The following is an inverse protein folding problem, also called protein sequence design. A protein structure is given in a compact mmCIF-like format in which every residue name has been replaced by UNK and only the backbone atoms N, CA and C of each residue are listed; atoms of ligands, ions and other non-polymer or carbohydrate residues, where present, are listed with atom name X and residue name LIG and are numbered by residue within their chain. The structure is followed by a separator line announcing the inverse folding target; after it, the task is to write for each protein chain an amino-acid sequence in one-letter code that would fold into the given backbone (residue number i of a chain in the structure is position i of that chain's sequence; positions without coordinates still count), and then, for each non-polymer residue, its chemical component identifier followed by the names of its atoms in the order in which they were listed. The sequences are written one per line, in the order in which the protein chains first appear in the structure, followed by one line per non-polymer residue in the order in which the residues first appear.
data_IF_317571229014
#
_entry.id   IF_317571229014
#
_cell.length_a   1.000
_cell.length_b   1.000
_cell.length_c   1.000
_cell.angle_alpha   90.00
_cell.angle_beta   90.00
_cell.angle_gamma   90.00
#
_symmetry.space_group_name_H-M   'P 1'
#
loop_
_entity.id
_entity.type
_entity.pdbx_description
1 polymer ?
#
# COMPACT_ATOMS: atom_id res chain seq x y z
N UNK A 1 67.94 -55.35 32.22
CA UNK A 1 67.60 -55.57 31.34
C UNK A 1 67.83 -54.41 30.14
N UNK A 2 68.81 -53.96 30.16
CA UNK A 2 69.25 -52.95 29.13
C UNK A 2 69.20 -53.42 27.96
N UNK A 3 68.50 -52.69 27.20
CA UNK A 3 68.17 -52.79 25.33
C UNK A 3 69.16 -51.68 24.71
N UNK A 4 69.79 -52.17 24.64
CA UNK A 4 71.16 -51.91 23.22
C UNK A 4 70.58 -51.04 21.70
N UNK A 5 70.78 -49.81 22.01
CA UNK A 5 70.27 -49.10 21.06
C UNK A 5 71.84 -49.04 19.95
N UNK A 6 71.29 -49.02 18.79
CA UNK A 6 72.65 -49.22 17.85
C UNK A 6 72.61 -47.84 17.09
N UNK A 7 73.85 -47.66 17.14
CA UNK A 7 74.01 -45.89 16.64
C UNK A 7 74.01 -45.99 15.01
N UNK A 8 73.69 -46.70 14.17
CA UNK A 8 73.90 -47.06 12.62
C UNK A 8 72.57 -46.53 11.79
N UNK A 9 71.86 -46.73 12.90
CA UNK A 9 70.10 -46.42 12.54
C UNK A 9 69.81 -44.84 12.25
N UNK A 10 70.89 -44.08 13.20
CA UNK A 10 70.54 -42.60 12.88
C UNK A 10 71.53 -41.66 11.99
N UNK A 11 72.26 -42.46 11.89
CA UNK A 11 73.12 -42.14 10.51
C UNK A 11 72.46 -41.59 9.02
N UNK A 12 71.73 -43.33 8.47
CA UNK A 12 71.07 -43.23 7.31
C UNK A 12 69.71 -43.05 7.19
N UNK A 13 68.95 -42.24 8.86
CA UNK A 13 68.14 -40.94 8.65
C UNK A 13 67.82 -39.75 8.41
N UNK A 14 69.60 -39.61 8.46
CA UNK A 14 69.68 -37.87 8.14
C UNK A 14 70.06 -37.59 6.77
N UNK A 15 70.64 -38.53 6.10
CA UNK A 15 71.03 -39.05 5.17
C UNK A 15 69.72 -38.54 3.85
N UNK A 16 69.06 -39.44 4.10
CA UNK A 16 67.81 -39.61 3.35
C UNK A 16 66.48 -38.04 3.40
N UNK A 17 66.44 -37.68 4.74
CA UNK A 17 65.70 -36.57 4.71
C UNK A 17 66.50 -35.22 3.56
N UNK A 18 68.49 -35.29 3.81
CA UNK A 18 69.06 -34.07 2.73
C UNK A 18 69.05 -34.58 1.49
N UNK A 19 68.51 -35.74 0.65
CA UNK A 19 68.35 -36.08 -0.65
C UNK A 19 67.17 -35.56 -0.93
N UNK A 20 66.42 -35.64 -0.05
CA UNK A 20 64.56 -35.21 -0.49
C UNK A 20 64.49 -33.67 -0.71
N UNK A 21 65.65 -33.05 0.09
CA UNK A 21 65.45 -31.25 -0.07
C UNK A 21 66.07 -30.54 -1.06
N UNK A 22 66.84 -31.85 -2.06
CA UNK A 22 67.89 -31.02 -3.02
C UNK A 22 66.57 -30.58 -4.30
N UNK A 23 65.76 -30.97 -4.99
CA UNK A 23 65.04 -30.85 -6.08
C UNK A 23 64.19 -29.66 -6.21
N UNK A 24 64.70 -28.66 -5.22
CA UNK A 24 63.82 -26.74 -5.16
C UNK A 24 64.60 -26.04 -5.63
N UNK A 25 66.22 -26.35 -5.94
CA UNK A 25 66.46 -25.24 -6.37
C UNK A 25 65.95 -24.52 -7.55
N UNK A 26 64.83 -23.97 -7.65
CA UNK A 26 64.18 -23.40 -8.78
C UNK A 26 65.20 -21.68 -8.87
N UNK A 27 66.13 -21.68 -10.19
CA UNK A 27 66.69 -20.54 -9.84
C UNK A 27 65.90 -19.22 -10.55
N UNK A 28 65.79 -18.53 -9.95
CA UNK A 28 64.68 -17.47 -9.69
C UNK A 28 65.91 -16.24 -10.67
N UNK A 29 65.29 -16.53 -11.64
CA UNK A 29 65.85 -15.34 -13.00
C UNK A 29 65.21 -14.29 -12.43
N UNK A 30 66.17 -13.09 -11.71
CA UNK A 30 65.54 -11.75 -11.53
C UNK A 30 66.12 -11.19 -12.62
N UNK A 31 64.54 -11.06 -13.60
CA UNK A 31 64.34 -10.13 -14.89
C UNK A 31 64.82 -8.85 -13.51
N UNK A 32 65.15 -8.05 -14.07
CA UNK A 32 65.37 -6.46 -13.98
C UNK A 32 64.35 -6.01 -14.94
N UNK A 33 63.26 -6.00 -14.19
CA UNK A 33 62.08 -5.35 -14.86
C UNK A 33 62.34 -3.66 -15.40
N UNK A 34 62.65 -3.70 -15.98
CA UNK A 34 62.94 -2.07 -16.82
C UNK A 34 61.74 -1.18 -16.24
N UNK A 35 61.88 -0.46 -15.35
CA UNK A 35 60.71 0.72 -14.65
C UNK A 35 59.92 0.86 -16.23
N UNK A 36 60.90 1.49 -17.21
CA UNK A 36 60.47 1.79 -18.37
C UNK A 36 58.87 1.11 -19.69
N UNK A 37 59.28 0.07 -19.07
CA UNK A 37 58.31 -1.08 -19.88
C UNK A 37 56.82 -1.06 -18.61
N UNK A 38 57.32 -1.53 -17.70
CA UNK A 38 56.15 -1.18 -16.82
C UNK A 38 55.33 -0.09 -16.78
N UNK A 39 55.70 0.78 -16.90
CA UNK A 39 55.04 2.00 -16.85
C UNK A 39 54.38 2.15 -18.59
N UNK A 40 54.33 1.82 -19.53
CA UNK A 40 54.31 1.79 -20.98
C UNK A 40 53.05 0.68 -20.64
N UNK A 41 53.35 -0.43 -19.99
CA UNK A 41 51.75 -1.20 -19.88
C UNK A 41 51.36 -1.30 -18.91
N UNK A 42 50.89 -0.26 -18.15
CA UNK A 42 50.26 -0.03 -16.72
C UNK A 42 49.68 1.19 -17.56
N UNK A 43 50.14 1.62 -18.77
CA UNK A 43 49.48 3.25 -19.63
C UNK A 43 48.33 2.41 -20.76
N UNK A 44 48.93 1.54 -21.11
CA UNK A 44 47.96 0.64 -22.06
C UNK A 44 46.97 -0.21 -21.11
N UNK A 45 47.38 -0.68 -20.00
CA UNK A 45 46.12 -1.04 -19.58
C UNK A 45 45.06 -0.17 -19.09
N UNK A 46 45.50 1.34 -18.71
CA UNK A 46 44.56 2.05 -18.17
C UNK A 46 43.59 2.45 -19.64
N UNK A 47 44.66 2.62 -20.87
CA UNK A 47 44.04 3.33 -21.92
C UNK A 47 42.88 2.23 -22.60
N UNK A 48 43.31 1.13 -22.46
CA UNK A 48 42.12 -0.63 -22.38
C UNK A 48 40.63 0.19 -21.59
N UNK A 49 41.31 -0.02 -20.17
CA UNK A 49 40.44 0.07 -18.73
C UNK A 49 39.09 0.90 -19.33
N UNK A 50 39.68 2.66 -20.22
CA UNK A 50 38.99 3.90 -20.32
C UNK A 50 38.23 3.44 -21.46
N UNK A 51 38.95 2.90 -22.35
CA UNK A 51 37.84 2.68 -23.74
C UNK A 51 36.53 1.27 -23.55
N UNK A 52 37.25 0.46 -22.81
CA UNK A 52 36.01 -0.79 -21.96
C UNK A 52 35.25 -0.22 -21.43
N UNK A 53 35.26 1.08 -20.47
CA UNK A 53 34.59 1.53 -19.78
C UNK A 53 33.57 3.02 -20.06
N UNK A 54 33.87 3.02 -21.41
CA UNK A 54 33.11 4.07 -22.17
C UNK A 54 32.12 3.28 -22.83
N UNK A 55 33.00 2.01 -23.61
CA UNK A 55 31.77 1.12 -24.37
C UNK A 55 30.83 0.65 -23.95
N UNK A 56 31.21 0.09 -22.04
CA UNK A 56 29.92 -0.34 -21.06
C UNK A 56 29.27 0.96 -21.01
N UNK A 57 29.65 2.09 -20.48
CA UNK A 57 28.93 2.63 -20.18
C UNK A 57 28.02 3.60 -21.54
N UNK A 58 27.68 3.46 -22.75
CA UNK A 58 27.51 3.92 -23.97
C UNK A 58 26.16 2.61 -23.85
N UNK A 59 26.97 1.59 -24.35
CA UNK A 59 25.96 0.19 -24.09
C UNK A 59 24.85 -0.21 -23.18
N UNK A 60 25.44 0.50 -21.95
CA UNK A 60 24.29 0.52 -20.51
C UNK A 60 23.29 1.67 -20.84
N UNK A 61 23.22 2.68 -21.28
CA UNK A 61 22.96 4.00 -21.58
C UNK A 61 21.82 3.76 -22.70
N UNK A 62 22.52 2.86 -23.47
CA UNK A 62 21.55 2.01 -24.98
C UNK A 62 20.46 1.32 -24.69
N UNK A 63 21.03 0.48 -23.69
CA UNK A 63 20.06 -0.69 -23.64
C UNK A 63 19.21 -0.81 -22.48
N UNK A 64 18.92 0.80 -21.83
CA UNK A 64 18.47 0.70 -20.58
C UNK A 64 16.98 0.98 -20.67
N UNK A 65 16.50 2.17 -21.71
CA UNK A 65 15.16 1.97 -21.94
C UNK A 65 14.45 0.65 -22.53
N UNK A 66 15.35 0.02 -23.31
CA UNK A 66 14.70 -1.79 -23.47
C UNK A 66 14.41 -2.43 -22.45
N UNK A 67 15.43 -2.45 -21.14
CA UNK A 67 15.39 -3.40 -20.21
C UNK A 67 14.53 -2.83 -19.46
N UNK A 68 14.25 -0.99 -19.27
CA UNK A 68 13.10 -0.89 -18.18
C UNK A 68 11.75 -1.15 -18.80
N UNK A 69 11.61 -1.30 -20.66
CA UNK A 69 10.35 -1.58 -20.91
C UNK A 69 9.76 -3.12 -20.91
N UNK A 70 10.89 -4.13 -21.01
CA UNK A 70 10.92 -5.58 -20.32
C UNK A 70 10.48 -6.28 -18.90
N UNK A 71 11.24 -4.86 -18.14
CA UNK A 71 11.30 -4.95 -16.80
C UNK A 71 10.79 -4.22 -16.13
N UNK A 72 9.01 -3.87 -16.07
CA UNK A 72 8.50 -2.98 -15.73
C UNK A 72 8.52 -2.85 -14.32
N UNK A 73 9.88 -2.30 -13.64
CA UNK A 73 10.14 -2.51 -12.43
C UNK A 73 9.87 -1.22 -11.57
N UNK A 74 9.74 -0.73 -11.59
CA UNK A 74 9.00 0.77 -10.85
C UNK A 74 7.48 0.86 -11.09
N UNK A 75 6.63 0.42 -10.05
CA UNK A 75 5.29 1.22 -9.86
C UNK A 75 5.55 2.44 -10.17
N UNK A 76 4.42 3.04 -10.66
CA UNK A 76 4.46 4.59 -11.03
C UNK A 76 4.23 5.02 -9.78
N UNK A 77 4.34 6.19 -9.25
CA UNK A 77 4.15 7.43 -7.85
C UNK A 77 2.95 7.56 -8.03
N UNK A 78 2.27 7.24 -7.05
CA UNK A 78 0.77 7.66 -7.00
C UNK A 78 0.88 8.88 -5.96
N UNK A 79 -0.02 10.18 -6.52
CA UNK A 79 -0.27 11.04 -5.98
C UNK A 79 -1.48 11.59 -5.86
N UNK A 80 -1.93 11.98 -4.43
CA UNK A 80 -3.26 11.92 -4.29
C UNK A 80 -3.54 13.79 -4.72
N UNK A 81 -4.55 14.01 -5.43
CA UNK A 81 -4.69 15.37 -5.41
C UNK A 81 -4.77 16.52 -4.66
N UNK A 82 -4.37 17.69 -4.43
CA UNK A 82 -4.51 18.55 -3.71
C UNK A 82 -5.92 19.11 -3.69
N UNK A 83 -6.26 19.37 -2.43
CA UNK A 83 -7.54 20.66 -2.41
C UNK A 83 -7.44 21.60 -3.09
N UNK A 84 -8.48 22.02 -4.00
CA UNK A 84 -8.96 23.10 -4.49
C UNK A 84 -9.42 24.08 -3.86
N UNK A 85 -8.98 24.94 -2.70
CA UNK A 85 -10.00 25.69 -2.08
C UNK A 85 -10.94 26.10 -3.16
N UNK A 86 -12.48 25.70 -3.39
CA UNK A 86 -13.71 26.46 -4.06
C UNK A 86 -13.65 27.73 -3.01
N UNK A 87 -13.23 28.80 -3.72
CA UNK A 87 -13.48 30.41 -3.68
C UNK A 87 -15.21 30.53 -4.19
N UNK A 88 -15.82 30.69 -2.73
CA UNK A 88 -17.35 31.37 -3.11
C UNK A 88 -17.23 31.75 -3.78
N UNK A 89 -17.20 32.02 -5.03
CA UNK A 89 -17.66 33.19 -6.16
C UNK A 89 -19.37 33.00 -5.74
N UNK A 90 -19.97 33.36 -4.92
CA UNK A 90 -21.41 33.89 -4.76
C UNK A 90 -22.01 34.75 -5.88
N UNK A 91 -21.93 34.12 -7.28
CA UNK A 91 -22.60 34.96 -8.39
C UNK A 91 -24.31 34.90 -7.94
N UNK A 92 -24.88 36.32 -8.21
CA UNK A 92 -26.32 36.11 -7.78
C UNK A 92 -26.75 35.24 -9.21
N UNK A 93 -27.39 33.81 -9.18
CA UNK A 93 -28.34 33.64 -9.95
C UNK A 93 -29.33 34.58 -9.67
N UNK A 94 -30.60 34.98 -10.68
CA UNK A 94 -31.88 35.19 -10.32
C UNK A 94 -32.33 34.18 -10.55
N UNK A 95 -32.85 34.39 -8.99
CA UNK A 95 -34.21 33.47 -8.23
C UNK A 95 -34.82 32.75 -9.02
N UNK A 96 -35.12 31.70 -9.77
CA UNK A 96 -36.32 31.26 -10.69
C UNK A 96 -37.32 31.12 -9.69
N UNK A 97 -38.22 31.36 -9.58
CA UNK A 97 -39.58 31.24 -9.26
C UNK A 97 -39.70 29.96 -8.65
N UNK A 98 -39.87 30.04 -7.71
CA UNK A 98 -40.16 28.41 -7.02
C UNK A 98 -41.28 27.87 -7.29
N UNK A 99 -41.58 27.06 -8.28
CA UNK A 99 -42.30 26.21 -8.58
C UNK A 99 -42.54 25.24 -7.23
N UNK A 100 -44.07 25.34 -6.66
CA UNK A 100 -43.90 24.88 -5.64
C UNK A 100 -44.02 23.47 -6.08
N UNK A 101 -42.57 22.62 -5.97
CA UNK A 101 -42.50 20.90 -6.25
C UNK A 101 -43.81 19.93 -5.01
N UNK A 102 -44.38 19.72 -5.20
CA UNK A 102 -45.10 18.74 -4.23
C UNK A 102 -44.43 17.80 -4.65
N UNK A 103 -44.05 18.16 -3.23
CA UNK A 103 -43.27 16.62 -2.52
C UNK A 103 -44.58 15.09 -2.47
N UNK A 104 -44.74 14.47 -3.89
CA UNK A 104 -44.98 13.30 -3.40
C UNK A 104 -44.17 11.99 -3.99
N UNK A 105 -45.25 11.13 -3.77
CA UNK A 105 -44.25 9.52 -3.81
C UNK A 105 -43.41 9.34 -4.63
N UNK A 106 -43.70 9.95 -5.71
CA UNK A 106 -43.00 10.01 -6.70
C UNK A 106 -41.46 10.45 -7.08
N UNK A 107 -41.46 11.94 -6.77
CA UNK A 107 -40.60 12.74 -6.56
C UNK A 107 -39.90 12.22 -5.23
N UNK A 108 -40.36 11.63 -3.94
CA UNK A 108 -39.42 10.55 -2.90
C UNK A 108 -38.47 9.47 -3.99
N UNK A 109 -39.58 9.03 -4.85
CA UNK A 109 -38.95 7.57 -5.38
C UNK A 109 -37.57 7.77 -6.35
N UNK A 110 -37.90 8.93 -6.88
CA UNK A 110 -36.54 9.81 -7.72
C UNK A 110 -35.46 10.13 -6.66
N UNK A 111 -35.48 10.91 -6.11
CA UNK A 111 -34.72 11.01 -4.78
C UNK A 111 -34.04 9.95 -4.67
N UNK A 112 -34.59 8.71 -4.25
CA UNK A 112 -33.79 7.54 -3.12
C UNK A 112 -33.23 7.03 -4.04
N UNK A 113 -33.75 6.98 -5.98
CA UNK A 113 -32.94 6.27 -7.19
C UNK A 113 -31.65 6.89 -7.81
N UNK A 114 -31.81 8.17 -7.19
CA UNK A 114 -30.99 9.12 -7.17
C UNK A 114 -29.63 8.36 -6.23
N UNK A 115 -29.93 8.80 -5.47
CA UNK A 115 -28.86 8.61 -3.80
C UNK A 115 -28.62 6.91 -4.07
N UNK A 116 -29.35 6.06 -4.17
CA UNK A 116 -28.98 4.61 -4.64
C UNK A 116 -27.86 4.22 -5.93
N UNK A 117 -28.26 5.12 -6.76
CA UNK A 117 -27.38 5.35 -8.43
C UNK A 117 -25.93 5.81 -7.33
N UNK A 118 -26.19 6.98 -6.60
CA UNK A 118 -24.11 7.25 -6.47
C UNK A 118 -23.67 6.46 -5.43
N UNK A 119 -24.50 5.86 -4.21
CA UNK A 119 -23.81 4.82 -3.61
C UNK A 119 -23.44 3.67 -4.55
N UNK A 120 -24.16 3.07 -5.45
CA UNK A 120 -23.56 2.22 -6.38
C UNK A 120 -22.35 2.82 -6.91
N UNK A 121 -22.39 3.97 -7.56
CA UNK A 121 -21.05 4.17 -8.09
C UNK A 121 -19.81 3.95 -7.46
N UNK A 122 -20.21 4.92 -6.01
CA UNK A 122 -19.11 5.11 -4.98
C UNK A 122 -18.56 3.41 -4.79
N UNK A 123 -19.88 2.69 -4.70
CA UNK A 123 -19.22 1.13 -4.05
C UNK A 123 -18.42 0.31 -5.26
N UNK A 124 -18.26 0.59 -5.93
CA UNK A 124 -17.22 0.26 -7.30
C UNK A 124 -15.87 0.38 -6.72
N UNK A 125 -15.84 1.20 -5.57
CA UNK A 125 -14.09 1.65 -4.97
C UNK A 125 -13.70 0.73 -4.00
N UNK A 126 -14.88 0.05 -3.39
CA UNK A 126 -15.60 -0.14 -1.73
C UNK A 126 -14.90 -1.90 -1.91
N UNK A 127 -14.18 -2.96 -1.20
CA UNK A 127 -13.78 -4.19 -1.14
C UNK A 127 -13.99 -4.54 0.17
N UNK A 128 -13.75 -5.37 0.44
CA UNK A 128 -13.83 -6.33 1.57
C UNK A 128 -12.12 -6.88 1.78
N UNK A 129 -11.87 -6.56 2.65
CA UNK A 129 -10.37 -6.92 3.55
C UNK A 129 -10.64 -8.71 3.99
N UNK A 130 -10.13 -9.66 4.04
CA UNK A 130 -10.39 -10.89 4.37
C UNK A 130 -9.37 -11.44 4.91
N UNK A 131 -8.84 -11.86 6.40
CA UNK A 131 -8.08 -12.42 7.05
C UNK A 131 -8.48 -14.01 7.40
N UNK A 132 -7.89 -14.99 6.26
CA UNK A 132 -7.61 -16.43 6.41
C UNK A 132 -6.79 -17.22 7.39
N UNK A 133 -7.18 -18.07 8.23
CA UNK A 133 -6.44 -18.94 9.01
C UNK A 133 -5.77 -20.21 8.27
N UNK A 134 -5.68 -20.67 6.94
CA UNK A 134 -5.00 -21.49 6.57
C UNK A 134 -5.72 -21.44 5.10
N UNK A 135 -4.95 -22.09 3.99
CA UNK A 135 -5.41 -22.78 2.20
C UNK A 135 -6.79 -23.16 2.17
N UNK A 136 -7.38 -23.59 3.41
CA UNK A 136 -8.78 -24.56 2.83
C UNK A 136 -10.09 -23.85 3.30
N UNK A 137 -10.03 -22.66 4.07
CA UNK A 137 -10.76 -21.37 4.51
C UNK A 137 -11.78 -20.92 3.34
N UNK A 138 -10.91 -20.58 2.62
CA UNK A 138 -11.66 -20.01 1.26
C UNK A 138 -12.78 -20.12 0.35
N UNK A 139 -12.24 -21.71 0.19
CA UNK A 139 -12.56 -23.13 -0.57
C UNK A 139 -14.65 -23.60 -0.35
N UNK A 140 -14.67 -23.14 0.99
CA UNK A 140 -15.41 -23.49 1.95
C UNK A 140 -16.80 -22.53 1.62
N UNK A 141 -17.88 -22.57 1.63
CA UNK A 141 -19.24 -21.87 1.18
C UNK A 141 -19.23 -21.30 2.63
N UNK A 142 -18.43 -21.44 3.87
CA UNK A 142 -18.59 -21.07 4.80
C UNK A 142 -17.46 -20.12 5.49
N UNK A 143 -17.70 -18.96 4.95
CA UNK A 143 -16.41 -17.34 4.95
C UNK A 143 -17.30 -16.96 6.05
N UNK A 144 -16.35 -16.89 7.49
CA UNK A 144 -16.92 -16.30 8.11
C UNK A 144 -16.41 -15.08 8.74
N UNK A 145 -17.13 -13.72 8.38
CA UNK A 145 -16.93 -12.49 7.46
C UNK A 145 -16.30 -12.03 9.01
N UNK A 146 -16.51 -12.42 10.65
CA UNK A 146 -16.05 -12.07 11.82
C UNK A 146 -14.96 -11.61 11.32
N UNK A 147 -13.50 -11.92 10.47
CA UNK A 147 -12.35 -11.44 10.44
C UNK A 147 -12.27 -10.84 8.87
N UNK A 148 -12.81 -9.89 8.61
CA UNK A 148 -12.50 -8.96 7.87
C UNK A 148 -13.51 -7.50 7.76
N UNK A 149 -12.78 -6.57 7.09
CA UNK A 149 -13.38 -5.27 7.41
C UNK A 149 -13.46 -4.67 5.76
N UNK A 150 -14.05 -3.38 5.53
CA UNK A 150 -14.01 -2.45 4.56
C UNK A 150 -13.06 -2.09 4.22
N UNK A 151 -12.10 -2.10 2.73
CA UNK A 151 -11.33 -1.43 2.16
C UNK A 151 -11.39 -0.39 1.06
N UNK A 152 -10.57 0.61 0.44
CA UNK A 152 -10.97 1.02 -0.49
C UNK A 152 -9.99 1.10 -1.38
N UNK A 153 -10.42 0.92 -2.42
CA UNK A 153 -9.83 1.20 -3.83
C UNK A 153 -8.88 2.51 -3.66
N UNK A 154 -8.00 2.60 -3.65
CA UNK A 154 -7.39 4.25 -4.06
C UNK A 154 -6.29 4.19 -5.07
N UNK A 155 -5.80 3.58 -5.34
CA UNK A 155 -5.12 3.67 -6.83
C UNK A 155 -4.72 2.09 -7.37
N UNK A 156 -4.63 2.37 -8.89
CA UNK A 156 -3.74 1.37 -9.75
C UNK A 156 -2.53 1.81 -10.53
N UNK A 157 -1.26 1.56 -9.92
CA UNK A 157 0.20 1.40 -9.72
C UNK A 157 0.64 1.29 -11.33
N UNK A 158 -0.23 0.22 -11.89
CA UNK A 158 0.23 -0.49 -13.17
C UNK A 158 0.35 -1.49 -12.91
N UNK A 159 1.41 -2.36 -11.72
CA UNK A 159 1.37 -3.75 -11.75
C UNK A 159 0.89 -4.10 -10.47
N UNK A 160 0.07 -3.02 -9.53
CA UNK A 160 -0.98 -3.78 -7.97
C UNK A 160 -1.84 -2.32 -8.24
N UNK A 161 -3.07 -3.26 -7.90
CA UNK A 161 -4.33 -2.36 -7.18
C UNK A 161 -3.77 -2.49 -5.81
N UNK A 162 -3.91 -1.15 -4.94
CA UNK A 162 -3.79 -0.72 -4.12
C UNK A 162 -5.08 -0.74 -3.21
N UNK A 163 -5.06 -0.77 -2.07
CA UNK A 163 -6.49 -1.30 -1.37
C UNK A 163 -5.86 -0.14 0.19
N UNK A 164 -6.63 0.94 0.30
CA UNK A 164 -6.48 1.07 2.10
C UNK A 164 -7.59 0.49 2.81
N UNK A 165 -6.88 0.20 3.67
CA UNK A 165 -7.61 -0.61 5.22
C UNK A 165 -7.28 -0.72 6.56
N UNK A 166 -7.65 -1.06 7.73
CA UNK A 166 -7.73 -1.57 8.80
C UNK A 166 -6.72 -2.77 8.96
N UNK A 167 -5.63 -2.57 9.34
CA UNK A 167 -4.63 -3.72 9.80
C UNK A 167 -4.60 -4.74 10.79
N UNK A 168 -5.91 -4.14 11.95
CA UNK A 168 -5.97 -5.02 12.92
C UNK A 168 -6.49 -6.80 12.88
N UNK A 169 -6.83 -6.78 11.62
CA UNK A 169 -7.65 -8.13 11.08
C UNK A 169 -6.06 -9.20 10.32
N UNK A 170 -4.71 -8.79 10.29
CA UNK A 170 -3.80 -8.93 10.23
C UNK A 170 -3.49 -9.80 11.39
N UNK A 171 -3.75 -9.33 12.53
CA UNK A 171 -3.19 -10.18 13.97
C UNK A 171 -3.80 -11.69 14.13
N UNK A 172 -4.61 -12.18 13.41
CA UNK A 172 -4.77 -13.55 13.26
C UNK A 172 -5.09 -14.62 11.83
N UNK A 173 -4.66 -13.68 11.12
CA UNK A 173 -4.50 -14.23 9.64
C UNK A 173 -3.61 -14.74 9.05
N UNK A 174 -3.61 -15.98 8.78
CA UNK A 174 -2.27 -16.47 7.58
C UNK A 174 -1.96 -16.01 6.50
N UNK A 175 -3.24 -15.61 5.58
CA UNK A 175 -3.15 -15.47 4.39
C UNK A 175 -4.39 -14.31 4.48
N UNK A 176 -4.02 -13.10 3.33
CA UNK A 176 -5.13 -11.96 3.42
C UNK A 176 -5.60 -12.28 1.87
N UNK A 177 -7.01 -11.66 1.65
CA UNK A 177 -7.97 -11.67 0.61
C UNK A 177 -8.38 -10.73 0.71
N UNK A 178 -8.62 -9.95 -0.50
CA UNK A 178 -9.40 -9.36 -1.17
C UNK A 178 -10.79 -9.29 -1.91
N UNK A 179 -11.46 -9.42 -1.63
CA UNK A 179 -12.72 -9.57 -2.35
C UNK A 179 -13.69 -8.27 -2.70
N UNK A 180 -13.90 -8.53 -3.94
CA UNK A 180 -14.48 -7.31 -4.52
C UNK A 180 -15.85 -7.38 -4.82
N UNK A 181 -16.75 -6.55 -5.54
CA UNK A 181 -17.94 -6.50 -5.35
C UNK A 181 -19.00 -7.18 -6.34
N UNK A 182 -17.92 -7.81 -7.39
CA UNK A 182 -18.61 -9.23 -7.91
C UNK A 182 -18.22 -10.56 -7.23
N UNK A 183 -17.79 -10.44 -6.29
CA UNK A 183 -17.54 -11.90 -5.41
C UNK A 183 -16.51 -12.36 -5.17
N UNK A 184 -15.48 -12.17 -6.40
CA UNK A 184 -14.47 -12.55 -7.24
C UNK A 184 -13.51 -12.43 -5.76
N UNK A 185 -12.77 -13.40 -5.30
CA UNK A 185 -11.55 -12.85 -3.85
C UNK A 185 -9.76 -13.29 -4.82
N UNK A 186 -8.74 -12.76 -4.26
CA UNK A 186 -7.84 -12.44 -4.78
C UNK A 186 -6.82 -12.29 -3.65
N UNK A 187 -5.83 -12.91 -3.78
CA UNK A 187 -5.09 -13.33 -2.65
C UNK A 187 -4.10 -11.37 -2.72
N UNK A 188 -3.83 -10.93 -1.32
CA UNK A 188 -3.01 -9.69 -1.51
C UNK A 188 -2.30 -9.66 -0.26
N UNK A 189 -1.32 -8.63 -0.36
CA UNK A 189 -0.04 -8.39 0.74
C UNK A 189 -0.11 -7.26 1.15
N UNK A 190 0.04 -6.99 2.31
CA UNK A 190 0.45 -5.80 3.39
C UNK A 190 1.77 -5.02 2.83
N UNK A 191 1.62 -4.09 1.91
CA UNK A 191 2.49 -3.63 1.62
C UNK A 191 3.37 -2.73 2.78
N UNK A 192 2.50 -1.60 3.17
CA UNK A 192 3.02 -0.49 4.55
C UNK A 192 1.96 -0.46 5.13
N UNK A 193 1.90 -0.07 6.78
CA UNK A 193 1.35 0.22 7.59
C UNK A 193 1.44 1.28 8.24
N UNK A 194 0.30 1.96 8.51
CA UNK A 194 0.87 3.43 9.87
C UNK A 194 0.97 2.29 11.17
N UNK A 195 1.97 3.09 12.24
CA UNK A 195 1.97 2.90 13.53
C UNK A 195 1.24 3.68 14.40
N UNK A 196 0.37 4.33 14.31
CA UNK A 196 -0.84 5.16 15.20
C UNK A 196 -2.16 4.67 15.19
N UNK A 197 -2.42 5.07 13.51
CA UNK A 197 -4.08 5.06 13.08
C UNK A 197 -4.37 3.63 12.75
N UNK A 198 -3.84 2.49 12.54
CA UNK A 198 -3.93 0.82 12.36
C UNK A 198 -4.65 0.59 10.91
N UNK A 199 -4.10 1.74 10.07
CA UNK A 199 -4.27 1.69 8.61
C UNK A 199 -3.28 1.12 7.91
N UNK A 200 -3.28 0.43 6.70
CA UNK A 200 -2.48 0.06 5.75
C UNK A 200 -2.50 -0.04 4.48
N UNK A 201 -1.53 -0.23 3.62
CA UNK A 201 -1.82 -0.13 2.35
C UNK A 201 -2.06 -1.66 1.59
N UNK A 202 -2.66 -2.55 0.79
CA UNK A 202 -2.77 -3.84 0.84
C UNK A 202 -2.49 -3.66 -1.01
N UNK A 203 -2.13 -4.61 -0.91
CA UNK A 203 -1.51 -4.93 -2.62
C UNK A 203 -2.23 -6.45 -3.17
N UNK A 204 -3.54 -5.84 -4.35
CA UNK A 204 -3.28 -7.28 -5.61
C UNK A 204 -2.63 -6.93 -6.64
N UNK A 205 -1.86 -8.26 -7.06
CA UNK A 205 -1.11 -8.13 -8.27
C UNK A 205 -2.47 -7.43 -9.42
N UNK A 206 -1.63 -6.77 -10.31
CA UNK A 206 -2.68 -6.55 -11.63
C UNK A 206 -2.89 -7.87 -12.24
N UNK A 207 -1.90 -8.54 -12.52
CA UNK A 207 -1.86 -9.43 -13.55
C UNK A 207 -2.85 -10.88 -12.85
N UNK A 208 -3.11 -10.92 -11.78
CA UNK A 208 -4.28 -11.93 -11.33
C UNK A 208 -5.44 -11.54 -11.70
N UNK A 209 -6.03 -10.34 -11.44
CA UNK A 209 -7.44 -9.53 -11.68
C UNK A 209 -7.76 -10.11 -13.20
N UNK A 210 -8.92 -10.83 -13.13
CA UNK A 210 -9.87 -10.63 -14.24
C UNK A 210 -11.02 -9.65 -14.36
N UNK A 211 -10.53 -9.17 -16.28
CA UNK A 211 -11.38 -8.67 -17.06
C UNK A 211 -12.37 -8.30 -16.70
N UNK A 212 -13.16 -9.60 -16.10
CA UNK A 212 -14.33 -9.34 -15.56
C UNK A 212 -15.15 -8.51 -14.20
N UNK A 213 -14.06 -8.56 -13.60
CA UNK A 213 -14.07 -8.26 -11.93
C UNK A 213 -13.23 -6.83 -12.71
N UNK A 214 -12.50 -6.49 -13.12
CA UNK A 214 -11.45 -5.29 -13.47
C UNK A 214 -12.30 -4.39 -14.59
N UNK A 215 -13.54 -4.62 -15.33
CA UNK A 215 -14.51 -3.68 -15.72
C UNK A 215 -15.47 -3.37 -14.38
N UNK A 216 -15.92 -3.49 -13.25
CA UNK A 216 -16.64 -3.46 -11.96
C UNK A 216 -16.23 -2.45 -11.36
N UNK A 217 -14.90 -2.45 -11.37
CA UNK A 217 -14.49 -1.48 -10.32
C UNK A 217 -13.46 -0.48 -11.02
N UNK A 218 -13.15 0.94 -10.08
CA UNK A 218 -12.78 1.66 -9.86
C UNK A 218 -11.95 2.16 -8.71
N UNK A 219 -11.08 3.13 -8.62
CA UNK A 219 -10.10 4.10 -7.43
C UNK A 219 -11.51 4.66 -7.32
N UNK A 220 -11.46 4.88 -6.01
CA UNK A 220 -11.95 5.97 -5.19
C UNK A 220 -11.94 7.32 -5.67
N UNK A 221 -12.18 8.19 -5.87
CA UNK A 221 -13.02 9.74 -5.51
C UNK A 221 -12.70 10.42 -4.45
N UNK A 222 -11.60 10.61 -4.11
CA UNK A 222 -11.30 11.42 -2.71
C UNK A 222 -12.15 12.90 -2.77
N UNK A 223 -13.00 13.10 -1.86
CA UNK A 223 -13.04 14.62 -1.68
C UNK A 223 -12.61 15.48 -0.79
N UNK A 224 -13.15 16.29 0.34
CA UNK A 224 -12.94 17.24 0.99
C UNK A 224 -13.96 16.88 2.36
N UNK A 225 -12.91 16.52 3.65
CA UNK A 225 -13.73 16.62 4.84
C UNK A 225 -13.47 18.16 5.26
N UNK A 226 -12.87 19.10 4.73
CA UNK A 226 -13.02 20.29 5.45
C UNK A 226 -13.92 21.51 5.16
N UNK A 227 -14.69 20.78 3.78
CA UNK A 227 -15.83 21.72 2.85
C UNK A 227 -17.22 20.98 3.98
N UNK A 228 -17.49 19.76 4.95
CA UNK A 228 -18.12 18.96 5.15
C UNK A 228 -18.92 19.95 6.35
N UNK A 229 -20.20 20.29 6.16
CA UNK A 229 -20.85 21.14 7.40
C UNK A 229 -22.20 19.62 8.02
N UNK A 230 -22.66 20.52 9.02
CA UNK A 230 -23.52 19.76 10.05
C UNK A 230 -24.91 20.27 9.42
N UNK A 231 -25.31 18.84 8.53
CA UNK A 231 -26.96 18.49 7.97
C UNK A 231 -26.58 18.17 6.98
N UNK A 232 -25.39 17.98 6.06
CA UNK A 232 -24.90 17.58 4.58
C UNK A 232 -25.32 16.32 4.64
N UNK A 233 -26.50 15.23 3.63
CA UNK A 233 -26.24 14.49 3.13
C UNK A 233 -25.25 13.48 3.75
N UNK A 234 -25.65 12.72 3.69
CA UNK A 234 -23.85 11.30 4.32
C UNK A 234 -24.52 9.79 3.48
N UNK A 235 -23.55 9.42 2.79
CA UNK A 235 -23.64 7.96 2.34
C UNK A 235 -22.84 6.88 2.99
N UNK A 236 -23.25 6.24 3.85
CA UNK A 236 -22.09 5.46 4.09
C UNK A 236 -22.08 3.84 3.79
N UNK A 237 -21.13 3.79 2.92
CA UNK A 237 -20.66 2.05 2.46
C UNK A 237 -19.86 1.23 3.12
N UNK A 238 -20.15 0.07 2.67
CA UNK A 238 -18.86 -1.01 3.20
C UNK A 238 -19.55 -1.55 4.04
N UNK A 239 -19.05 -2.30 5.11
CA UNK A 239 -19.96 -2.86 6.59
C UNK A 239 -20.03 -1.43 7.92
N UNK A 240 -21.10 -0.90 7.57
CA UNK A 240 -21.38 0.11 8.49
C UNK A 240 -21.46 -0.48 9.50
N UNK A 241 -22.77 -1.70 9.78
CA UNK A 241 -23.84 -2.63 10.41
C UNK A 241 -22.90 -3.81 10.36
N UNK A 242 -21.73 -4.00 10.44
CA UNK A 242 -21.41 -5.12 10.59
C UNK A 242 -21.12 -6.58 9.28
N UNK A 243 -21.80 -6.27 8.57
CA UNK A 243 -21.81 -6.91 7.41
C UNK A 243 -21.48 -6.14 6.27
N UNK A 244 -20.93 -6.94 5.22
CA UNK A 244 -20.43 -6.72 4.33
C UNK A 244 -21.69 -6.27 3.51
N UNK A 245 -20.85 -5.12 2.32
CA UNK A 245 -22.42 -4.80 0.97
C UNK A 245 -22.96 -4.18 1.54
N UNK A 246 -23.22 -3.34 3.30
CA UNK A 246 -24.10 -2.32 2.99
C UNK A 246 -23.97 -1.08 2.56
N UNK A 247 -25.29 -0.83 2.44
CA UNK A 247 -25.60 0.91 2.06
C UNK A 247 -26.40 1.61 3.21
N UNK A 248 -26.31 2.58 3.99
CA UNK A 248 -27.05 3.75 4.77
C UNK A 248 -27.02 5.08 4.25
N UNK A 249 -27.94 5.84 4.45
CA UNK A 249 -28.20 7.05 4.30
C UNK A 249 -28.90 7.89 5.42
N UNK A 250 -27.80 9.02 5.19
CA UNK A 250 -28.27 9.87 6.49
C UNK A 250 -27.76 11.07 6.64
N UNK A 251 -27.52 12.01 7.25
CA UNK A 251 -26.75 13.29 7.18
C UNK A 251 -25.51 13.05 8.16
N UNK A 252 -24.67 14.21 7.99
CA UNK A 252 -23.87 14.43 9.21
C UNK A 252 -23.99 15.33 10.47
N UNK A 253 -24.20 14.21 11.28
CA UNK A 253 -24.52 15.72 13.18
C UNK A 253 -23.16 16.07 13.38
N UNK A 254 -22.18 15.92 12.88
CA UNK A 254 -20.79 16.44 13.55
C UNK A 254 -19.82 16.22 12.74
N UNK A 255 -19.27 17.81 12.41
CA UNK A 255 -17.53 17.40 11.58
C UNK A 255 -16.58 18.13 12.18
N UNK A 256 -16.95 18.40 13.93
CA UNK A 256 -15.95 19.12 14.87
C UNK A 256 -15.08 18.80 15.54
N UNK A 257 -15.80 17.48 16.18
CA UNK A 257 -15.00 16.58 17.06
C UNK A 257 -13.54 15.89 16.58
N UNK A 258 -13.34 15.65 17.00
CA UNK A 258 -11.97 15.06 16.69
C UNK A 258 -11.31 14.04 18.23
N UNK A 259 -9.99 13.57 17.62
CA UNK A 259 -9.61 12.11 18.16
C UNK A 259 -8.01 12.85 18.58
N UNK A 260 -6.98 12.20 19.36
CA UNK A 260 -6.15 12.61 19.58
C UNK A 260 -5.01 11.46 19.47
N UNK A 261 -4.21 11.74 18.71
CA UNK A 261 -3.12 10.30 18.69
C UNK A 261 -1.80 10.90 18.78
N UNK A 262 -1.08 10.32 19.38
CA UNK A 262 0.68 10.49 19.71
C UNK A 262 1.42 11.39 18.21
N UNK A 263 1.19 11.32 16.83
CA UNK A 263 1.10 12.00 15.85
C UNK A 263 0.18 13.45 15.46
N UNK A 264 -0.12 13.89 16.09
CA UNK A 264 -1.09 14.90 15.84
C UNK A 264 -3.43 14.60 15.99
N UNK A 265 -4.18 15.48 16.06
CA UNK A 265 -5.40 15.53 15.93
C UNK A 265 -5.85 15.57 14.59
N UNK A 266 -7.14 14.35 14.57
CA UNK A 266 -7.60 14.02 13.44
C UNK A 266 -9.08 14.65 13.77
N UNK A 267 -10.22 15.32 13.04
CA UNK A 267 -11.17 15.47 13.03
C UNK A 267 -11.68 14.07 12.19
N UNK A 268 -13.11 14.13 13.04
CA UNK A 268 -13.81 12.91 13.29
C UNK A 268 -15.12 13.91 12.46
N UNK A 269 -15.62 12.87 11.57
CA UNK A 269 -17.22 12.81 11.10
C UNK A 269 -18.25 12.38 11.61
N UNK A 270 -19.22 12.50 12.31
CA UNK A 270 -20.08 11.65 12.88
C UNK A 270 -21.54 11.92 12.45
N UNK A 271 -21.98 10.85 11.90
CA UNK A 271 -23.38 10.63 11.51
C UNK A 271 -24.77 10.71 12.37
N UNK A 272 -25.84 10.64 12.03
CA UNK A 272 -27.09 10.10 12.53
C UNK A 272 -27.24 8.50 12.07
N UNK A 273 -26.94 8.02 11.35
CA UNK A 273 -26.27 6.66 10.68
C UNK A 273 -26.34 5.75 11.67
N UNK A 274 -27.17 5.29 12.50
CA UNK A 274 -26.49 3.40 13.57
C UNK A 274 -25.68 2.53 12.87
N UNK A 275 -24.59 2.45 13.50
CA UNK A 275 -23.51 1.52 13.20
C UNK A 275 -23.20 0.44 13.98
N UNK A 276 -22.49 -0.29 13.71
CA UNK A 276 -22.27 -1.64 14.42
C UNK A 276 -20.76 -0.82 15.25
N UNK A 277 -20.31 -1.79 16.31
CA UNK A 277 -19.16 -1.45 16.95
C UNK A 277 -18.12 -1.79 16.06
N UNK A 278 -18.47 -2.61 15.55
CA UNK A 278 -17.04 -3.20 14.65
C UNK A 278 -17.22 -2.19 13.21
N UNK A 279 -18.20 -1.64 12.81
CA UNK A 279 -18.50 -1.00 11.59
C UNK A 279 -16.99 -0.83 10.91
N UNK A 280 -17.05 -0.82 10.00
CA UNK A 280 -16.39 -0.31 8.93
C UNK A 280 -16.44 -0.25 7.21
N UNK A 281 -15.60 0.91 6.90
CA UNK A 281 -16.09 1.26 5.20
C UNK A 281 -15.89 2.84 4.82
N UNK A 282 -16.75 3.50 4.47
CA UNK A 282 -16.47 4.92 4.03
C UNK A 282 -17.75 5.58 4.02
N UNK A 283 -17.55 7.46 4.31
CA UNK A 283 -18.44 8.10 4.09
C UNK A 283 -18.57 9.08 3.09
N UNK A 284 -19.39 9.20 2.45
CA UNK A 284 -19.60 9.68 0.74
C UNK A 284 -20.62 10.70 0.75
N UNK A 285 -20.04 11.72 -0.09
CA UNK A 285 -21.41 12.73 -0.23
C UNK A 285 -21.49 12.46 -1.36
N UNK A 286 -23.12 13.19 -1.88
CA UNK A 286 -23.69 13.72 -3.12
C UNK A 286 -23.02 13.35 -4.43
N UNK A 287 -21.94 13.92 -4.19
CA UNK A 287 -21.13 13.97 -5.66
C UNK A 287 -20.30 12.15 -6.11
N UNK A 288 -20.39 11.50 -5.01
CA UNK A 288 -19.60 10.20 -4.59
C UNK A 288 -17.99 10.41 -4.31
N UNK A 289 -18.22 11.37 -3.75
CA UNK A 289 -16.78 11.57 -3.06
C UNK A 289 -16.09 10.83 -1.82
N UNK A 290 -15.82 10.46 -1.50
CA UNK A 290 -15.29 9.57 0.29
C UNK A 290 -14.61 11.05 1.02
N UNK A 291 -15.43 11.62 1.88
CA UNK A 291 -15.18 12.46 2.95
C UNK A 291 -14.71 11.87 4.33
N UNK A 292 -15.27 10.54 4.41
CA UNK A 292 -14.12 10.08 5.53
C UNK A 292 -14.49 8.35 5.60
N UNK A 293 -13.50 7.89 6.23
CA UNK A 293 -12.85 6.25 6.59
C UNK A 293 -13.73 6.24 7.67
N UNK A 294 -14.61 4.94 8.05
CA UNK A 294 -15.21 4.98 9.29
C UNK A 294 -14.27 4.20 10.09
N UNK A 295 -14.69 4.03 11.20
CA UNK A 295 -13.88 3.50 12.05
C UNK A 295 -14.37 3.92 13.71
N UNK A 296 -15.40 2.82 13.87
CA UNK A 296 -16.02 2.93 15.47
C UNK A 296 -15.07 3.01 16.63
N UNK A 297 -13.79 2.75 16.64
CA UNK A 297 -13.16 2.55 17.75
C UNK A 297 -12.59 4.19 18.08
N UNK A 298 -13.22 4.83 17.22
CA UNK A 298 -12.65 6.62 17.73
C UNK A 298 -13.79 7.12 18.22
N UNK A 299 -15.52 6.07 18.30
CA UNK A 299 -16.34 6.98 19.31
C UNK A 299 -16.49 7.10 20.28
N UNK A 300 -16.95 8.42 20.87
CA UNK A 300 -16.67 8.28 22.04
C UNK A 300 -18.23 7.02 22.69
N UNK A 301 -18.01 6.68 23.97
CA UNK A 301 -18.96 5.62 25.05
C UNK A 301 -20.37 5.86 24.60
N UNK A 302 -20.81 7.42 24.63
CA UNK A 302 -21.98 7.57 24.61
C UNK A 302 -22.31 7.51 23.27
N UNK A 303 -21.76 7.85 22.14
CA UNK A 303 -22.29 8.19 21.07
C UNK A 303 -21.66 6.48 19.63
N UNK A 304 -21.88 5.56 20.55
CA UNK A 304 -21.07 3.92 20.19
C UNK A 304 -21.96 3.62 19.09
N UNK A 305 -23.27 3.42 18.91
CA UNK A 305 -24.18 3.57 17.84
C UNK A 305 -23.99 4.02 16.62
N UNK A 306 -23.66 4.98 16.72
CA UNK A 306 -23.41 6.33 15.39
C UNK A 306 -22.18 5.90 14.80
N UNK A 307 -22.47 5.80 13.42
CA UNK A 307 -21.29 5.67 12.40
C UNK A 307 -20.85 7.16 12.60
N UNK A 308 -19.24 6.87 13.06
CA UNK A 308 -18.61 8.17 12.86
C UNK A 308 -17.25 7.60 12.30
N UNK A 309 -15.83 8.21 11.80
CA UNK A 309 -15.11 7.95 11.07
C UNK A 309 -13.83 9.22 11.29
N UNK A 310 -12.85 8.87 10.58
CA UNK A 310 -11.76 9.84 10.25
C UNK A 310 -11.99 10.88 8.84
N UNK A 311 -12.05 12.29 9.22
CA UNK A 311 -12.30 12.87 7.87
C UNK A 311 -10.81 12.38 6.49
N UNK A 312 -11.33 12.44 5.52
CA UNK A 312 -10.45 12.15 4.91
C UNK A 312 -8.99 13.05 4.45
N UNK A 313 -9.57 14.63 4.21
CA UNK A 313 -9.02 16.06 4.24
C UNK A 313 -7.53 15.52 5.02
N UNK A 314 -7.50 14.84 6.75
CA UNK A 314 -6.54 14.98 7.45
C UNK A 314 -5.85 13.38 7.69
N UNK A 315 -6.33 12.39 6.89
CA UNK A 315 -5.71 11.09 6.30
C UNK A 315 -4.99 10.90 5.30
N UNK A 316 -5.19 12.08 4.34
CA UNK A 316 -4.68 11.86 2.66
C UNK A 316 -3.03 11.95 2.99
N UNK A 317 -2.45 12.59 3.66
CA UNK A 317 -0.87 12.55 3.16
C UNK A 317 -0.17 11.23 3.96
N UNK A 318 -0.76 10.89 5.10
CA UNK A 318 -0.35 9.65 5.84
C UNK A 318 -1.06 8.40 4.41
N UNK A 319 -2.18 8.65 4.03
CA UNK A 319 -2.57 8.12 2.88
C UNK A 319 -0.97 7.68 1.61
N UNK A 320 -0.78 9.13 1.20
CA UNK A 320 0.09 9.06 0.07
C UNK A 320 1.33 8.76 0.38
N UNK A 321 1.90 8.69 1.59
CA UNK A 321 3.08 8.01 1.90
C UNK A 321 3.30 6.28 2.03
N UNK A 322 1.82 6.05 2.40
CA UNK A 322 2.40 4.70 2.17
C UNK A 322 1.57 4.07 1.34
N UNK A 323 0.85 4.43 0.44
CA UNK A 323 0.68 3.74 -1.53
C UNK A 323 2.15 4.17 -2.23
N UNK A 324 2.89 5.00 -1.78
CA UNK A 324 4.28 4.98 -2.33
C UNK A 324 5.55 3.76 -1.41
N UNK A 325 4.57 3.44 -0.65
CA UNK A 325 5.81 2.54 0.97
C UNK A 325 7.17 3.28 1.29
N UNK A 326 6.58 4.21 1.17
CA UNK A 326 7.15 5.57 2.70
C UNK A 326 6.65 5.59 4.12
N UNK A 327 7.61 5.22 5.25
CA UNK A 327 6.88 5.38 6.35
C UNK A 327 6.37 7.03 6.75
N UNK A 328 5.74 6.83 7.88
CA UNK A 328 4.64 8.57 7.93
C UNK A 328 5.60 8.96 8.59
N UNK A 329 6.05 10.11 8.36
CA UNK A 329 7.22 10.93 9.37
C UNK A 329 6.15 11.80 10.15
N UNK A 330 6.61 10.87 11.51
CA UNK A 330 6.15 11.41 13.15
C UNK A 330 7.37 11.88 13.83
N UNK A 331 7.08 12.65 14.82
CA UNK A 331 8.07 13.91 15.50
C UNK A 331 7.76 13.22 16.81
N UNK A 332 8.80 12.09 16.89
CA UNK A 332 8.96 11.40 18.51
C UNK A 332 9.36 12.65 18.76
N UNK A 333 8.76 12.83 20.17
CA UNK A 333 9.17 13.82 21.22
C UNK A 333 9.57 12.56 22.67
#
# INVERSE_FOLDING_TARGET
MEEHKDPGEEINREEEREQEYSFLQETIKDETISKKKVKKDIFRMAGLGLVFGLVASLSFSAFKPWMDELFQSNPQKVTIPEEEEEEDEATPEDEPEATQQVLDAESYRQMQQSLTSVASEANKSVVEIAGTTGDQDWMNDSYDHKNSTAGLIIADNGQELLVFGKTSIMKEAGDIHIIFSDGHSYKASLKKKDGNLDFGIYAVSRGDIQDTTWSQIKAATLGSSNSVSKGDPAIVLGSPFGYVGAVGFGTVASSKNSAEFADGQYRLICTDIAGARNGSGVIVNLKGEIIGIIDQSVSEEDSMNLVTGFGISDIKEMMQFLLNGQGVPYIGI
#
